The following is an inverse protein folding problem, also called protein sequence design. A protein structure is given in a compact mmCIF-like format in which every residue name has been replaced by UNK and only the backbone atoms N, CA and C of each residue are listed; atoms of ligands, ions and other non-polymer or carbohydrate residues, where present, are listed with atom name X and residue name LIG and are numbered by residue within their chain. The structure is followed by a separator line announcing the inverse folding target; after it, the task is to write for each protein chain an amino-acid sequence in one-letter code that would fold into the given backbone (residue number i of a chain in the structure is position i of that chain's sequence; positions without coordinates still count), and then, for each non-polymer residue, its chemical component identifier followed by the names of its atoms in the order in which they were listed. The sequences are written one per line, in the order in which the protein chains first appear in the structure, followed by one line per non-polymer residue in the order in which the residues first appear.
data_IF_485903844355
#
_entry.id   IF_485903844355
#
_cell.length_a   1.000
_cell.length_b   1.000
_cell.length_c   1.000
_cell.angle_alpha   90.00
_cell.angle_beta   90.00
_cell.angle_gamma   90.00
#
_symmetry.space_group_name_H-M   'P 1'
#
loop_
_entity.id
_entity.type
_entity.pdbx_description
1 polymer ?
#
# COMPACT_ATOMS: atom_id res chain seq x y z
N UNK A 1 -12.94 13.24 11.19
CA UNK A 1 -13.22 14.24 9.91
C UNK A 1 -14.92 14.86 9.56
N UNK A 2 -15.05 15.07 11.20
CA UNK A 2 -16.15 15.43 10.73
C UNK A 2 -16.98 16.46 9.78
N UNK A 3 -17.71 15.80 9.22
CA UNK A 3 -18.44 17.06 8.23
C UNK A 3 -17.93 16.59 6.75
N UNK A 4 -17.15 15.47 6.48
CA UNK A 4 -15.86 15.32 5.32
C UNK A 4 -16.41 13.89 4.61
N UNK A 5 -16.52 13.62 3.51
CA UNK A 5 -16.78 12.31 2.93
C UNK A 5 -15.06 12.06 3.24
N UNK A 6 -15.40 10.09 3.44
CA UNK A 6 -14.22 9.80 3.52
C UNK A 6 -14.22 8.78 2.06
N UNK A 7 -13.66 8.65 1.40
CA UNK A 7 -13.50 8.20 0.32
C UNK A 7 -12.49 6.64 0.34
N UNK A 8 -12.57 5.58 0.47
CA UNK A 8 -11.71 4.41 0.29
C UNK A 8 -11.48 3.85 -1.18
N UNK A 9 -10.81 3.82 -1.63
CA UNK A 9 -10.30 4.00 -2.75
C UNK A 9 -9.16 1.91 -3.19
N UNK A 10 -9.57 1.34 -3.51
CA UNK A 10 -8.99 -0.24 -3.88
C UNK A 10 -8.98 -0.63 -5.26
N UNK A 11 -7.93 -1.26 -5.43
CA UNK A 11 -7.35 -1.79 -6.48
C UNK A 11 -8.59 -2.82 -7.45
N UNK A 12 -8.74 -3.46 -8.33
CA UNK A 12 -9.58 -4.25 -8.74
C UNK A 12 -9.05 -5.91 -8.57
N UNK A 13 -8.04 -6.15 -7.75
CA UNK A 13 -8.01 -7.66 -7.05
C UNK A 13 -8.93 -8.85 -6.28
N UNK A 14 -9.25 -9.07 -7.08
CA UNK A 14 -10.02 -10.68 -6.49
C UNK A 14 -9.92 -10.60 -5.20
N UNK A 15 -8.99 -10.51 -4.31
CA UNK A 15 -8.96 -10.23 -2.80
C UNK A 15 -9.48 -9.16 -2.12
N UNK A 16 -10.47 -8.29 -3.51
CA UNK A 16 -11.62 -7.04 -2.67
C UNK A 16 -12.78 -7.42 -3.18
N UNK A 17 -13.15 -8.47 -3.78
CA UNK A 17 -14.26 -8.56 -4.21
C UNK A 17 -15.77 -8.62 -3.05
N UNK A 18 -15.07 -9.18 -2.12
CA UNK A 18 -16.40 -9.39 -0.44
C UNK A 18 -15.81 -7.98 0.47
N UNK A 19 -15.20 -6.74 -0.01
CA UNK A 19 -15.08 -5.93 0.50
C UNK A 19 -16.39 -5.09 0.26
N UNK A 20 -17.14 -4.70 -0.96
CA UNK A 20 -18.32 -3.96 -1.08
C UNK A 20 -19.31 -4.21 -0.44
N UNK A 21 -19.60 -5.85 -0.13
CA UNK A 21 -20.83 -6.33 0.66
C UNK A 21 -20.51 -6.02 2.06
N UNK A 22 -19.26 -6.57 2.13
CA UNK A 22 -18.87 -6.11 4.34
C UNK A 22 -19.09 -4.50 4.43
N UNK A 23 -18.89 -3.86 3.19
CA UNK A 23 -18.98 -2.17 3.48
C UNK A 23 -20.40 -1.64 3.27
N UNK A 24 -20.85 -2.61 2.60
CA UNK A 24 -22.64 -2.06 2.56
C UNK A 24 -23.04 -2.40 3.90
N UNK A 25 -22.47 -3.25 4.74
CA UNK A 25 -23.11 -3.15 6.09
C UNK A 25 -22.46 -2.45 7.30
N UNK A 26 -21.28 -1.75 6.78
CA UNK A 26 -20.73 -0.99 7.82
C UNK A 26 -20.91 0.68 7.27
N UNK A 27 -21.09 0.66 6.18
CA UNK A 27 -21.62 2.10 5.53
C UNK A 27 -22.77 2.43 6.28
N UNK A 28 -23.73 1.70 6.36
CA UNK A 28 -24.90 1.63 6.94
C UNK A 28 -25.22 2.58 8.40
N UNK A 29 -24.14 2.20 9.30
CA UNK A 29 -23.78 2.49 9.92
C UNK A 29 -22.70 4.08 9.95
N UNK A 30 -22.29 4.31 9.04
CA UNK A 30 -21.52 5.31 8.93
C UNK A 30 -21.46 5.98 7.61
N UNK A 31 -22.73 6.80 7.38
CA UNK A 31 -23.47 7.36 6.01
C UNK A 31 -22.60 8.38 5.22
N UNK A 32 -20.89 8.63 5.89
CA UNK A 32 -19.94 9.55 5.47
C UNK A 32 -18.67 9.06 4.40
N UNK A 33 -19.24 7.21 4.67
CA UNK A 33 -18.12 6.66 4.02
C UNK A 33 -18.28 6.44 2.16
N UNK A 34 -17.25 6.42 1.29
CA UNK A 34 -17.79 6.00 -0.05
C UNK A 34 -16.75 4.69 -0.11
N UNK A 35 -16.84 3.99 -1.38
CA UNK A 35 -16.01 3.29 -1.97
C UNK A 35 -16.19 3.64 -3.32
N UNK A 36 -14.15 3.26 -3.86
CA UNK A 36 -14.11 3.42 -5.58
C UNK A 36 -13.15 2.25 -5.55
N UNK A 37 -13.91 1.87 -7.08
CA UNK A 37 -13.03 0.89 -7.26
C UNK A 37 -11.89 1.33 -8.57
N UNK A 38 -10.68 0.90 -8.26
CA UNK A 38 -10.02 1.81 -9.66
C UNK A 38 -9.96 0.42 -10.60
N UNK A 39 -10.11 1.04 -12.26
CA UNK A 39 -10.08 0.15 -13.45
C UNK A 39 -9.07 -1.21 -13.11
N UNK A 40 -8.85 -1.75 -13.93
CA UNK A 40 -8.19 -3.49 -14.06
C UNK A 40 -6.72 -2.31 -14.60
N UNK A 41 -5.51 -3.11 -14.01
CA UNK A 41 -4.28 -2.96 -14.35
C UNK A 41 -4.36 -0.98 -14.50
N UNK A 42 -4.57 -0.32 -13.73
CA UNK A 42 -4.28 0.71 -13.52
C UNK A 42 -3.52 1.47 -12.24
N UNK A 43 -2.30 1.13 -11.91
CA UNK A 43 -1.34 1.00 -10.82
C UNK A 43 -1.13 2.71 -10.83
N UNK A 44 -1.05 3.33 -11.86
CA UNK A 44 -0.72 5.08 -12.43
C UNK A 44 -1.53 5.99 -11.26
N UNK A 45 -2.57 5.56 -11.18
CA UNK A 45 -3.81 6.48 -10.47
C UNK A 45 -4.00 5.62 -8.80
N UNK A 46 -3.19 4.49 -8.23
CA UNK A 46 -3.44 4.00 -7.31
C UNK A 46 -2.03 4.41 -6.09
N UNK A 47 -2.28 5.56 -5.39
CA UNK A 47 -1.19 6.25 -4.64
C UNK A 47 -0.88 5.24 -3.59
N UNK A 48 -1.23 3.99 -3.38
CA UNK A 48 -0.32 2.97 -2.22
C UNK A 48 0.71 2.66 -2.61
N UNK A 49 0.47 2.46 -4.34
CA UNK A 49 2.07 1.82 -5.18
C UNK A 49 3.23 2.59 -4.93
N UNK A 50 3.58 3.74 -4.98
CA UNK A 50 4.25 5.02 -4.58
C UNK A 50 4.59 4.84 -3.38
N UNK A 51 3.58 4.71 -2.15
CA UNK A 51 4.02 4.84 -1.09
C UNK A 51 4.77 3.27 -0.42
N UNK A 52 4.31 1.85 -1.29
CA UNK A 52 5.06 0.93 -1.18
C UNK A 52 6.26 0.69 -2.02
N UNK A 53 6.73 1.63 -2.73
CA UNK A 53 7.88 1.59 -3.67
C UNK A 53 8.63 2.00 -2.93
N UNK A 54 8.41 3.53 -1.69
CA UNK A 54 9.32 3.45 -0.90
C UNK A 54 9.46 2.87 0.15
N UNK A 55 8.19 2.41 0.65
CA UNK A 55 8.79 1.63 2.12
C UNK A 55 9.32 0.45 1.48
N UNK A 56 9.06 0.01 0.52
CA UNK A 56 9.84 -1.56 0.01
C UNK A 56 11.26 -1.33 -0.07
N UNK A 57 11.43 0.05 -0.61
CA UNK A 57 13.26 0.21 -1.00
C UNK A 57 13.95 0.49 0.80
N UNK A 58 13.24 0.93 1.49
CA UNK A 58 13.39 1.23 3.38
C UNK A 58 13.84 -0.34 4.03
N UNK A 59 12.86 -1.20 3.55
CA UNK A 59 12.84 -2.76 3.66
C UNK A 59 14.28 -3.51 3.00
N UNK A 60 14.39 -3.30 1.95
CA UNK A 60 15.59 -3.93 1.42
C UNK A 60 17.02 -3.41 1.78
N UNK A 61 16.82 -2.06 1.34
CA UNK A 61 17.69 -1.26 3.17
C UNK A 61 18.40 -1.97 4.31
N UNK A 62 16.94 -2.10 4.72
CA UNK A 62 17.23 -2.60 6.61
C UNK A 62 18.14 -4.10 5.97
N UNK A 63 16.92 -5.17 5.36
CA UNK A 63 17.50 -6.45 5.11
C UNK A 63 19.10 -6.68 4.84
N UNK A 64 19.29 -5.65 4.03
CA UNK A 64 20.85 -5.82 3.27
C UNK A 64 21.93 -5.38 4.21
N UNK A 65 21.53 -4.07 5.38
CA UNK A 65 22.73 -4.28 6.53
C UNK A 65 22.38 -4.86 7.95
N UNK A 66 21.27 -6.08 7.81
CA UNK A 66 20.78 -7.39 8.47
C UNK A 66 21.20 -8.67 7.82
N UNK A 67 21.80 -8.26 6.73
CA UNK A 67 21.91 -9.74 5.90
C UNK A 67 22.53 -10.90 6.19
N UNK A 68 23.10 -10.61 7.73
CA UNK A 68 24.14 -11.99 8.41
C UNK A 68 22.73 -12.47 8.98
N UNK A 69 21.97 -12.09 9.38
CA UNK A 69 20.43 -12.67 10.66
C UNK A 69 20.15 -13.55 9.29
N UNK A 70 19.96 -13.23 7.94
CA UNK A 70 19.22 -14.41 7.01
C UNK A 70 20.09 -15.94 7.15
N UNK A 71 20.96 -15.95 8.04
CA UNK A 71 21.77 -17.45 7.83
C UNK A 71 22.10 -17.76 9.21
N UNK A 72 21.67 -16.89 10.14
CA UNK A 72 21.89 -17.64 11.64
C UNK A 72 20.52 -17.80 11.99
N UNK A 73 20.37 -18.85 12.83
CA UNK A 73 19.30 -19.34 13.40
C UNK A 73 19.08 -18.41 14.92
N UNK A 74 20.14 -18.25 15.72
CA UNK A 74 20.91 -17.72 16.65
C UNK A 74 19.40 -17.92 17.86
N UNK A 75 18.91 -17.72 18.56
CA UNK A 75 17.82 -18.42 19.62
C UNK A 75 17.14 -18.75 19.60
N UNK A 76 16.33 -18.85 17.90
CA UNK A 76 15.10 -19.07 17.86
C UNK A 76 15.02 -20.65 17.26
N UNK A 77 13.89 -21.35 17.45
CA UNK A 77 13.81 -22.66 17.38
C UNK A 77 13.90 -23.53 16.11
N UNK A 78 13.75 -22.71 14.51
CA UNK A 78 14.76 -23.10 13.54
C UNK A 78 15.05 -21.46 12.68
N UNK A 79 15.27 -21.90 11.48
CA UNK A 79 15.74 -20.84 10.46
C UNK A 79 14.57 -20.23 9.82
N UNK A 80 13.36 -20.47 9.95
CA UNK A 80 11.93 -20.42 9.31
C UNK A 80 11.39 -19.34 10.78
N UNK A 81 11.67 -19.36 11.68
CA UNK A 81 11.22 -18.47 12.80
C UNK A 81 12.26 -17.55 13.27
N UNK A 82 13.46 -17.31 13.08
CA UNK A 82 14.30 -16.18 12.85
C UNK A 82 14.22 -15.84 11.66
N UNK A 83 14.22 -16.28 10.59
CA UNK A 83 13.76 -15.32 9.29
C UNK A 83 12.40 -14.50 9.43
N UNK A 84 11.11 -15.47 10.07
CA UNK A 84 9.88 -14.44 10.29
C UNK A 84 9.99 -13.17 11.67
N UNK A 85 11.16 -13.34 12.43
CA UNK A 85 11.44 -12.51 13.49
C UNK A 85 12.20 -11.35 12.37
N UNK A 86 13.09 -11.36 12.28
CA UNK A 86 13.87 -10.43 10.73
C UNK A 86 13.11 -9.78 9.58
N UNK A 87 11.78 -10.44 9.55
CA UNK A 87 10.82 -10.00 8.25
C UNK A 87 9.80 -8.77 9.54
N UNK A 88 9.55 -8.99 10.19
CA UNK A 88 8.64 -8.89 11.37
C UNK A 88 9.86 -6.78 11.71
N UNK A 89 10.80 -7.03 11.63
CA UNK A 89 11.84 -6.19 12.02
C UNK A 89 11.86 -5.33 10.76
N UNK A 90 11.98 -5.86 9.97
CA UNK A 90 12.52 -5.58 8.47
C UNK A 90 10.95 -4.02 7.25
N UNK A 91 10.22 -5.34 8.38
CA UNK A 91 8.43 -4.43 8.63
C UNK A 91 8.42 -3.39 9.24
N UNK A 92 8.99 -3.35 10.37
CA UNK A 92 8.31 -2.46 11.54
C UNK A 92 9.75 -1.38 11.70
N UNK A 93 10.72 -1.55 11.67
CA UNK A 93 11.62 -0.61 11.41
C UNK A 93 11.27 1.12 10.81
N UNK A 94 11.39 0.51 9.09
CA UNK A 94 10.84 1.45 8.43
C UNK A 94 9.73 1.90 7.81
N UNK A 95 8.58 1.37 8.86
CA UNK A 95 7.19 1.67 9.11
C UNK A 95 7.28 3.25 8.85
N UNK A 96 7.36 4.14 9.41
CA UNK A 96 7.52 5.47 10.11
C UNK A 96 7.53 6.06 8.75
N UNK A 97 8.35 6.00 7.78
CA UNK A 97 8.47 6.05 6.44
C UNK A 97 6.99 6.50 5.83
N UNK A 98 5.57 5.78 6.33
CA UNK A 98 4.20 5.90 5.31
C UNK A 98 3.85 7.15 6.19
N UNK A 99 4.45 8.45 6.09
CA UNK A 99 4.17 9.27 6.75
C UNK A 99 2.68 9.98 6.39
N UNK A 100 2.34 10.92 6.53
CA UNK A 100 0.97 11.94 5.81
C UNK A 100 1.99 12.62 4.66
N UNK A 101 2.60 12.91 4.82
CA UNK A 101 3.37 13.95 3.70
C UNK A 101 3.95 12.80 2.54
N UNK A 102 4.21 11.73 2.47
CA UNK A 102 4.71 10.71 1.23
C UNK A 102 2.84 10.11 1.23
N UNK A 103 2.18 10.20 1.95
CA UNK A 103 0.98 9.78 1.41
C UNK A 103 0.30 10.94 0.47
N UNK A 104 0.35 12.34 0.55
CA UNK A 104 -0.76 13.06 0.21
C UNK A 104 0.64 13.23 -1.33
N UNK A 105 2.22 13.30 -1.26
CA UNK A 105 2.83 13.73 -2.28
C UNK A 105 2.78 12.88 -3.50
N UNK A 106 2.01 11.70 -2.97
CA UNK A 106 1.75 10.15 -3.89
C UNK A 106 0.35 10.37 -4.76
N UNK A 107 -0.42 10.81 -3.61
CA UNK A 107 -2.32 11.34 -4.68
C UNK A 107 -1.41 12.29 -5.30
N UNK A 108 -0.98 13.18 -5.39
CA UNK A 108 -0.83 14.71 -5.78
C UNK A 108 0.18 13.90 -7.25
N UNK A 109 1.26 13.15 -6.98
CA UNK A 109 1.50 12.30 -8.52
C UNK A 109 0.67 11.70 -9.36
N UNK A 110 -0.09 11.02 -8.66
CA UNK A 110 -1.11 9.64 -8.99
C UNK A 110 -2.23 10.50 -9.84
N UNK A 111 -2.76 11.92 -9.34
CA UNK A 111 -3.67 12.92 -9.66
C UNK A 111 -3.11 13.21 -11.02
N UNK A 112 -1.77 13.46 -11.40
CA UNK A 112 -1.80 13.42 -12.94
C UNK A 112 -1.89 12.39 -14.05
N UNK A 113 -1.93 11.45 -13.52
CA UNK A 113 -2.61 11.09 -15.11
C UNK A 113 -4.11 10.05 -14.88
N UNK A 114 -4.83 10.55 -14.33
CA UNK A 114 -6.14 11.36 -14.02
C UNK A 114 -6.69 11.68 -15.10
N UNK A 115 -5.99 12.67 -15.69
CA UNK A 115 -6.34 13.39 -17.21
C UNK A 115 -5.98 12.84 -18.37
N UNK A 116 -5.11 11.62 -18.45
CA UNK A 116 -4.68 10.47 -19.87
C UNK A 116 -5.91 9.44 -19.42
N UNK A 117 -5.90 8.92 -17.99
CA UNK A 117 -6.56 8.13 -18.52
C UNK A 117 -8.63 8.43 -18.75
N UNK A 118 -8.99 9.78 -18.48
CA UNK A 118 -10.32 10.14 -18.63
C UNK A 118 -9.73 10.41 -19.95
N UNK A 119 -9.08 10.70 -20.99
CA UNK A 119 -8.43 10.41 -22.60
C UNK A 119 -8.36 9.10 -23.00
N UNK A 120 -8.39 8.22 -22.48
CA UNK A 120 -7.81 7.02 -23.03
C UNK A 120 -6.88 7.27 -23.32
N UNK A 121 -5.72 7.62 -23.23
CA UNK A 121 -4.47 7.89 -23.45
C UNK A 121 -3.01 6.65 -22.20
N UNK A 122 -2.57 6.19 -23.60
CA UNK A 122 -1.65 5.26 -22.42
C UNK A 122 -0.68 5.90 -21.74
N UNK A 123 -0.82 5.55 -20.62
CA UNK A 123 -0.02 5.97 -19.37
C UNK A 123 1.32 5.24 -19.16
N UNK A 124 2.59 5.31 -18.66
CA UNK A 124 3.29 4.50 -18.26
C UNK A 124 3.86 4.36 -16.95
N UNK A 125 4.09 3.10 -16.46
CA UNK A 125 3.83 2.48 -15.64
C UNK A 125 5.89 2.10 -15.02
N UNK A 126 6.34 2.92 -14.08
CA UNK A 126 7.46 2.54 -13.21
C UNK A 126 8.95 3.29 -14.34
N UNK A 127 8.36 4.83 -14.87
CA UNK A 127 10.07 5.49 -15.28
C UNK A 127 10.19 6.11 -14.57
#
# INVERSE_FOLDING_TARGET
FVGKKVVIVLDNAPAHNQTEERLEEVIAEHGDLELLRLGPYSPMINPIEGCFSVFKARVKAYLAEQRHRIFVQGAHLNMTEARISLLKDAATVPISCMNRHLVVAMALHCQRFVADALKMEDMEYGV
#
